data_IF_466939315432
#
_entry.id   IF_466939315432
#
_cell.length_a   1.000
_cell.length_b   1.000
_cell.length_c   1.000
_cell.angle_alpha   90.00
_cell.angle_beta   90.00
_cell.angle_gamma   90.00
#
_symmetry.space_group_name_H-M   'P 1'
#
loop_
_entity.id
_entity.type
_entity.pdbx_description
1 polymer ?
#
# COMPACT_ATOMS: atom_id res chain seq x y z
N UNK A 1 -10.32 13.17 1.66
CA UNK A 1 -9.64 13.42 2.97
C UNK A 1 -8.66 12.35 3.57
N UNK A 2 -7.22 12.38 3.83
CA UNK A 2 -6.31 11.35 4.10
C UNK A 2 -6.84 10.48 5.38
N UNK A 3 -6.68 9.44 5.54
CA UNK A 3 -6.66 8.96 6.97
C UNK A 3 -4.98 9.18 7.55
N UNK A 4 -4.67 9.31 8.16
CA UNK A 4 -3.67 10.05 8.75
C UNK A 4 -3.81 8.87 10.37
N UNK A 5 -2.22 8.32 10.61
CA UNK A 5 -2.33 7.90 11.92
C UNK A 5 -0.48 7.59 12.29
N UNK A 6 -0.67 7.49 13.44
CA UNK A 6 1.00 7.20 14.08
C UNK A 6 1.41 5.80 14.34
N UNK A 7 2.25 5.20 14.18
CA UNK A 7 3.13 3.80 14.38
C UNK A 7 4.19 4.24 15.13
N UNK A 8 4.66 3.59 15.91
CA UNK A 8 5.97 3.91 16.71
C UNK A 8 7.10 4.18 15.75
N UNK A 9 7.41 5.49 16.32
CA UNK A 9 8.68 6.50 15.29
C UNK A 9 8.31 6.71 13.58
N UNK A 10 6.92 6.52 13.44
CA UNK A 10 6.29 7.21 12.41
C UNK A 10 5.15 7.39 12.17
N UNK A 11 4.90 7.99 11.16
CA UNK A 11 3.62 8.85 10.32
C UNK A 11 3.10 8.02 9.13
N UNK A 12 1.71 7.39 9.37
CA UNK A 12 1.23 6.40 7.85
C UNK A 12 0.01 7.01 7.63
N UNK A 13 -0.18 7.28 6.27
CA UNK A 13 -0.81 8.49 5.65
C UNK A 13 -1.64 7.55 4.54
N UNK A 14 -2.87 7.45 4.41
CA UNK A 14 -3.70 6.86 3.16
C UNK A 14 -4.51 7.97 2.44
N UNK A 15 -3.94 8.09 0.96
CA UNK A 15 -4.50 8.84 0.65
C UNK A 15 -6.12 8.68 -0.06
N UNK A 16 -6.94 9.82 -0.23
CA UNK A 16 -8.45 9.41 -0.87
C UNK A 16 -8.41 9.90 -2.16
N UNK A 17 -9.72 9.70 -3.10
CA UNK A 17 -9.24 10.78 -4.40
C UNK A 17 -9.12 11.87 -4.53
N UNK A 18 -10.12 12.50 -3.03
CA UNK A 18 -10.15 14.24 -3.10
C UNK A 18 -8.61 14.81 -2.77
N UNK A 19 -8.81 15.87 -3.44
CA UNK A 19 -7.97 17.16 -2.89
C UNK A 19 -6.34 17.03 -3.96
N UNK A 20 -6.76 16.51 -5.15
CA UNK A 20 -5.50 16.76 -6.18
C UNK A 20 -6.12 18.07 -7.39
N UNK A 21 -5.34 17.93 -8.26
CA UNK A 21 -5.70 18.50 -9.32
C UNK A 21 -5.58 18.23 -10.96
N UNK A 22 -6.21 16.51 -11.07
CA UNK A 22 -6.39 15.72 -11.81
C UNK A 22 -7.99 16.05 -12.62
N UNK A 23 -7.81 15.65 -13.93
CA UNK A 23 -9.48 15.81 -13.96
C UNK A 23 -9.77 14.40 -14.35
N UNK A 24 -11.15 14.19 -14.31
CA UNK A 24 -11.83 13.16 -14.92
C UNK A 24 -11.43 11.99 -15.86
N UNK A 25 -11.08 11.29 -16.03
CA UNK A 25 -11.79 9.59 -15.14
C UNK A 25 -10.94 10.14 -13.81
N UNK A 26 -9.54 10.76 -12.98
CA UNK A 26 -8.81 10.62 -12.36
C UNK A 26 -8.78 11.67 -11.58
N UNK A 27 -10.00 12.41 -10.88
CA UNK A 27 -10.32 13.08 -10.29
C UNK A 27 -10.24 12.82 -9.06
N UNK A 28 -9.47 13.83 -8.00
CA UNK A 28 -8.87 14.43 -8.53
C UNK A 28 -7.23 14.35 -7.79
N UNK A 29 -6.63 13.29 -6.78
CA UNK A 29 -5.87 13.15 -6.45
C UNK A 29 -5.41 11.92 -6.69
N UNK A 30 -5.12 11.17 -8.20
CA UNK A 30 -4.47 10.76 -8.79
C UNK A 30 -2.96 10.35 -8.40
N UNK A 31 -2.10 9.45 -7.97
CA UNK A 31 -0.79 9.24 -7.34
C UNK A 31 0.05 8.39 -8.63
N UNK A 32 -1.19 7.98 -9.82
CA UNK A 32 -0.74 6.69 -10.59
C UNK A 32 0.27 7.24 -11.71
N UNK A 33 1.61 7.02 -10.96
CA UNK A 33 2.78 7.61 -13.15
C UNK A 33 2.59 6.80 -14.34
N UNK A 34 1.89 5.20 -13.81
CA UNK A 34 1.44 4.98 -14.88
C UNK A 34 0.21 4.94 -15.95
N UNK A 35 -0.59 5.59 -14.66
CA UNK A 35 -1.63 5.58 -15.90
C UNK A 35 -1.99 6.73 -16.71
N UNK A 36 -2.64 6.98 -18.04
CA UNK A 36 -3.04 7.86 -18.72
C UNK A 36 -3.38 9.56 -18.68
N UNK A 37 -3.39 9.64 -17.05
CA UNK A 37 -3.52 11.05 -16.70
C UNK A 37 -2.00 12.17 -17.35
N UNK A 38 -2.56 13.22 -17.06
CA UNK A 38 -1.06 14.74 -16.85
C UNK A 38 -0.45 14.00 -16.02
N UNK A 39 1.14 13.71 -16.37
CA UNK A 39 2.31 13.55 -15.70
C UNK A 39 2.34 15.01 -15.40
N UNK A 40 1.91 16.58 -15.05
CA UNK A 40 2.43 17.79 -14.54
C UNK A 40 1.20 17.50 -13.58
N UNK A 41 -0.01 17.02 -13.30
CA UNK A 41 -0.75 17.18 -12.73
C UNK A 41 -0.78 16.17 -11.61
N UNK A 42 -0.46 14.39 -12.12
CA UNK A 42 -0.13 13.35 -10.80
C UNK A 42 1.49 13.63 -10.19
N UNK A 43 2.43 14.76 -10.97
CA UNK A 43 3.66 15.27 -10.09
C UNK A 43 3.24 16.31 -8.92
N UNK A 44 2.16 17.21 -8.92
CA UNK A 44 1.39 18.11 -8.31
C UNK A 44 0.78 17.22 -7.49
N UNK A 45 0.06 16.19 -7.72
CA UNK A 45 -0.70 15.41 -6.59
C UNK A 45 0.50 14.59 -5.48
N UNK A 46 0.88 13.99 -6.24
CA UNK A 46 2.31 13.66 -5.49
C UNK A 46 3.30 14.37 -4.35
N UNK A 47 3.32 15.85 -4.39
CA UNK A 47 3.62 16.58 -4.17
C UNK A 47 3.13 16.83 -2.93
N UNK A 48 1.52 17.15 -3.15
CA UNK A 48 0.72 16.79 -1.93
C UNK A 48 0.80 16.04 -1.22
N UNK A 49 0.31 15.06 -1.70
CA UNK A 49 0.36 13.44 -0.61
C UNK A 49 1.70 13.82 -0.05
N UNK A 50 2.51 13.93 -0.25
CA UNK A 50 3.59 13.94 0.89
C UNK A 50 4.23 14.94 1.02
N UNK A 51 3.26 16.24 1.28
CA UNK A 51 3.49 17.80 2.32
C UNK A 51 4.99 17.89 2.09
N UNK A 52 5.13 18.19 0.26
CA UNK A 52 6.81 18.73 0.13
C UNK A 52 7.34 17.73 0.33
N UNK A 53 7.72 16.33 0.47
CA UNK A 53 9.13 15.49 1.14
C UNK A 53 9.20 14.86 -0.32
N UNK A 54 10.25 14.38 -0.05
CA UNK A 54 10.72 13.69 -1.89
C UNK A 54 9.91 12.17 -1.03
N UNK A 55 9.35 11.44 -2.51
CA UNK A 55 9.09 10.30 -2.10
C UNK A 55 10.06 9.23 -2.92
N UNK A 56 10.12 7.82 -1.74
CA UNK A 56 10.72 6.78 -2.44
C UNK A 56 9.48 5.49 -2.77
N UNK A 57 9.89 5.35 -4.24
CA UNK A 57 8.89 4.20 -4.56
C UNK A 57 9.53 3.36 -5.26
N UNK A 58 9.02 2.28 -5.52
CA UNK A 58 9.51 1.18 -6.85
C UNK A 58 7.84 1.33 -8.05
N UNK A 59 8.41 -0.05 -9.48
CA UNK A 59 7.67 0.01 -10.31
C UNK A 59 7.12 -1.10 -9.38
N UNK A 60 5.62 -1.04 -9.04
CA UNK A 60 4.93 -2.16 -8.83
C UNK A 60 4.65 -3.24 -9.56
N UNK A 61 4.83 -4.72 -9.27
CA UNK A 61 4.73 -5.82 -10.30
C UNK A 61 4.14 -6.79 -9.54
N UNK A 62 3.32 -6.73 -8.76
CA UNK A 62 2.17 -7.79 -8.36
C UNK A 62 2.94 -8.84 -7.40
N UNK A 63 4.63 -8.40 -7.55
CA UNK A 63 5.49 -10.00 -6.83
C UNK A 63 5.42 -9.72 -5.41
N UNK A 64 6.81 -10.11 -4.66
CA UNK A 64 6.99 -10.36 -3.51
C UNK A 64 8.63 -9.40 -3.29
N UNK A 65 9.22 -9.28 -4.04
CA UNK A 65 10.19 -8.00 -3.70
C UNK A 65 9.79 -7.03 -3.37
N UNK A 66 10.91 -6.38 -1.67
CA UNK A 66 10.90 -5.09 -1.11
C UNK A 66 12.20 -4.80 -1.06
N UNK A 67 12.65 -3.96 -1.47
CA UNK A 67 13.64 -2.66 -1.50
C UNK A 67 13.86 -1.89 -0.35
N UNK A 68 15.73 -1.98 -0.05
CA UNK A 68 15.72 -0.62 0.95
C UNK A 68 16.57 0.60 0.36
N UNK A 69 15.70 1.75 0.76
CA UNK A 69 16.25 2.51 -0.06
C UNK A 69 16.77 3.68 0.83
N UNK A 70 17.68 4.54 0.87
CA UNK A 70 18.48 6.04 1.24
C UNK A 70 17.76 7.12 1.34
N UNK A 71 16.75 7.07 0.04
CA UNK A 71 16.49 8.44 -0.16
C UNK A 71 15.33 9.00 -1.43
N UNK A 72 14.77 9.39 -1.58
CA UNK A 72 14.16 9.81 -3.18
C UNK A 72 14.19 8.45 -4.12
N UNK A 73 13.88 8.47 -4.86
CA UNK A 73 13.54 7.38 -6.13
C UNK A 73 14.10 7.87 -7.28
N UNK A 74 15.04 7.99 -7.92
CA UNK A 74 15.92 8.37 -9.11
C UNK A 74 14.69 7.53 -10.10
N UNK A 75 13.86 9.13 -10.94
CA UNK A 75 13.08 8.35 -11.85
C UNK A 75 13.69 7.97 -13.26
N UNK A 76 15.05 8.16 -13.13
CA UNK A 76 15.87 7.53 -14.44
C UNK A 76 16.10 5.66 -14.09
N UNK A 77 15.77 5.72 -12.90
CA UNK A 77 16.29 3.93 -12.58
C UNK A 77 15.50 3.62 -11.80
N UNK A 78 14.38 3.53 -11.77
CA UNK A 78 13.09 3.37 -11.05
C UNK A 78 12.88 1.23 -10.86
N UNK A 79 13.18 0.84 -10.24
CA UNK A 79 13.50 -0.43 -9.35
C UNK A 79 12.09 -1.41 -10.01
N UNK A 80 12.06 -2.71 -10.07
CA UNK A 80 10.77 -3.22 -10.08
C UNK A 80 10.71 -3.85 -8.33
N UNK A 81 9.64 -3.55 -7.69
CA UNK A 81 9.40 -3.93 -6.19
C UNK A 81 8.10 -3.66 -5.99
N UNK A 82 7.42 -4.30 -4.88
CA UNK A 82 6.28 -4.14 -4.49
C UNK A 82 6.46 -3.73 -3.06
N UNK A 83 7.31 -3.60 -2.33
CA UNK A 83 7.77 -2.84 -1.13
C UNK A 83 8.93 -1.95 -1.38
N UNK A 84 8.82 -0.74 -0.51
CA UNK A 84 9.78 0.16 -0.09
C UNK A 84 10.36 0.31 1.30
N UNK A 85 11.50 0.41 1.77
CA UNK A 85 12.06 0.20 3.15
C UNK A 85 13.21 1.22 3.34
N UNK A 86 12.62 1.60 4.18
CA UNK A 86 13.89 3.21 4.44
C UNK A 86 14.13 3.35 5.92
N UNK A 87 15.39 4.07 6.56
CA UNK A 87 15.64 4.18 7.87
C UNK A 87 15.96 5.50 7.57
N UNK A 88 15.48 6.35 6.71
CA UNK A 88 15.84 7.61 6.33
C UNK A 88 14.65 9.12 6.75
N UNK A 89 14.82 9.37 7.67
CA UNK A 89 13.80 10.46 7.87
C UNK A 89 13.26 11.87 6.60
N UNK A 90 14.37 11.42 5.94
CA UNK A 90 14.23 12.62 4.95
C UNK A 90 13.07 11.90 3.41
N UNK A 91 12.93 11.18 3.89
CA UNK A 91 11.72 10.33 2.76
C UNK A 91 10.72 9.89 3.00
N UNK A 92 9.26 10.12 2.30
CA UNK A 92 8.39 9.17 2.76
C UNK A 92 7.96 7.22 1.49
N UNK A 93 7.85 6.76 1.95
CA UNK A 93 7.92 5.73 1.37
C UNK A 93 6.51 5.48 0.67
N UNK A 94 6.17 5.43 -0.34
CA UNK A 94 5.27 5.45 -1.30
C UNK A 94 5.24 4.08 -1.90
N UNK A 95 3.69 3.54 -2.33
CA UNK A 95 3.26 2.44 -2.74
C UNK A 95 1.57 2.79 -3.27
N UNK A 96 1.10 2.61 -4.72
CA UNK A 96 0.47 3.17 -5.07
C UNK A 96 -1.08 1.86 -5.00
N UNK A 97 -2.41 1.80 -4.61
CA UNK A 97 -3.47 0.94 -4.75
C UNK A 97 -4.82 1.44 -5.71
N UNK A 98 -5.41 0.38 -5.92
CA UNK A 98 -6.69 0.74 -6.41
C UNK A 98 -7.21 -0.70 -6.24
N UNK A 99 -7.96 -0.84 -4.49
CA UNK A 99 -8.21 -2.24 -4.28
C UNK A 99 -7.17 -2.90 -3.73
N UNK A 100 -5.80 -3.22 -4.16
CA UNK A 100 -4.78 -3.63 -3.11
C UNK A 100 -4.78 -3.11 -1.88
N UNK A 101 -4.15 -4.32 -1.04
CA UNK A 101 -3.60 -3.87 0.03
C UNK A 101 -2.24 -2.50 0.51
N UNK A 102 -3.01 -1.37 0.92
CA UNK A 102 -1.31 -0.98 1.27
C UNK A 102 -1.11 -0.89 2.58
N UNK A 103 0.11 -1.61 2.99
CA UNK A 103 0.42 -1.95 4.10
C UNK A 103 1.68 -1.04 4.82
N UNK A 104 1.53 -0.46 5.63
CA UNK A 104 2.82 0.03 6.16
C UNK A 104 3.12 -0.45 7.40
N UNK A 105 4.69 -0.87 7.62
CA UNK A 105 5.47 -1.70 8.42
C UNK A 105 5.92 -0.69 9.79
N UNK A 106 6.58 -0.34 10.48
CA UNK A 106 7.38 0.69 11.34
C UNK A 106 7.31 -0.10 12.62
N UNK A 107 9.39 0.10 12.84
CA UNK A 107 9.58 0.31 14.33
C UNK A 107 10.17 1.51 14.77
N UNK A 108 10.42 2.30 15.94
CA UNK A 108 11.35 3.16 16.10
C UNK A 108 12.43 3.66 15.53
N UNK A 109 12.94 2.92 14.54
CA UNK A 109 14.28 3.35 13.95
C UNK A 109 14.03 3.09 12.23
N UNK A 110 13.15 2.62 11.81
CA UNK A 110 12.80 2.40 9.73
C UNK A 110 11.29 2.41 9.92
N UNK A 111 10.84 2.14 8.31
CA UNK A 111 9.43 2.37 8.16
C UNK A 111 9.60 1.59 6.50
N UNK A 112 8.36 0.88 6.37
CA UNK A 112 8.56 0.36 5.37
C UNK A 112 6.79 0.97 4.75
N UNK A 113 6.37 0.18 3.13
CA UNK A 113 5.29 0.68 2.47
C UNK A 113 4.96 -0.77 1.45
N UNK A 114 4.46 -1.43 2.14
CA UNK A 114 4.19 -1.90 0.91
C UNK A 114 2.51 -2.78 0.56
N UNK A 115 2.93 -2.71 -0.91
CA UNK A 115 1.60 -3.24 -1.94
C UNK A 115 1.72 -4.83 -1.81
N UNK A 116 0.30 -5.16 -1.14
CA UNK A 116 -0.08 -6.42 -1.01
C UNK A 116 -1.09 -6.95 -2.00
N UNK A 117 -0.82 -6.87 -3.56
CA UNK A 117 -1.97 -7.50 -4.17
C UNK A 117 -2.42 -8.91 -3.67
N UNK A 118 -3.16 -9.37 -4.43
CA UNK A 118 -3.21 -11.15 -4.12
C UNK A 118 -2.32 -12.31 -4.00
N UNK A 119 -1.65 -12.03 -5.49
CA UNK A 119 -0.27 -12.42 -5.77
C UNK A 119 0.26 -12.26 -5.21
N UNK A 120 0.81 -11.00 -4.77
CA UNK A 120 2.22 -10.60 -3.68
C UNK A 120 1.70 -10.90 -1.90
N UNK A 121 0.92 -11.12 -2.04
CA UNK A 121 0.28 -11.69 -0.54
C UNK A 121 0.97 -13.34 -0.55
N UNK A 122 -0.18 -14.16 -1.65
CA UNK A 122 0.24 -15.53 -1.76
C UNK A 122 1.76 -15.45 -2.24
N UNK A 123 2.37 -15.19 -2.46
CA UNK A 123 4.01 -15.29 -2.43
C UNK A 123 4.97 -14.62 -1.31
N UNK A 124 3.81 -13.69 -0.39
CA UNK A 124 5.20 -13.52 0.90
C UNK A 124 5.65 -12.02 1.09
N UNK A 125 5.20 -11.67 0.47
CA UNK A 125 5.41 -9.74 0.37
C UNK A 125 5.17 -9.20 1.86
N UNK A 126 4.40 -9.49 2.56
CA UNK A 126 4.33 -9.12 3.70
C UNK A 126 5.53 -9.87 4.91
N UNK A 127 6.20 -10.78 4.55
CA UNK A 127 7.31 -11.51 5.20
C UNK A 127 8.68 -10.54 4.63
N UNK A 128 8.59 -10.80 3.42
CA UNK A 128 9.61 -10.03 2.54
C UNK A 128 9.55 -8.42 3.30
N UNK A 129 8.31 -7.19 3.97
CA UNK A 129 8.81 -6.64 4.44
C UNK A 129 9.09 -6.41 5.82
N UNK A 130 8.80 -7.49 6.48
CA UNK A 130 8.78 -7.33 8.12
C UNK A 130 10.52 -7.68 8.14
N UNK A 131 11.16 -8.76 7.44
CA UNK A 131 12.59 -9.29 6.98
C UNK A 131 13.52 -7.69 6.59
N UNK A 132 12.79 -7.27 6.06
CA UNK A 132 13.41 -5.92 5.06
C UNK A 132 13.69 -4.90 6.64
N UNK A 133 12.36 -5.04 7.02
CA UNK A 133 12.70 -3.53 7.91
C UNK A 133 13.40 -4.45 9.62
N UNK A 134 13.51 -5.52 9.57
CA UNK A 134 14.35 -6.23 10.94
C UNK A 134 15.64 -6.15 10.11
N UNK A 135 16.39 -5.88 9.46
CA UNK A 135 17.49 -5.71 8.68
C UNK A 135 18.28 -4.65 8.95
N UNK A 136 17.32 -3.12 8.94
CA UNK A 136 17.26 -1.48 9.26
C UNK A 136 17.21 -2.07 11.20
N UNK A 137 16.57 -2.46 11.80
CA UNK A 137 16.28 -2.55 13.03
C UNK A 137 15.60 -4.08 13.61
N UNK A 138 16.93 -4.76 14.18
CA UNK A 138 17.00 -6.01 14.31
C UNK A 138 15.91 -6.21 15.80
N UNK A 139 15.94 -5.33 16.66
CA UNK A 139 15.76 -5.51 17.95
C UNK A 139 13.81 -4.50 18.09
N UNK A 140 13.91 -3.93 17.04
CA UNK A 140 12.34 -2.99 17.33
C UNK A 140 11.26 -3.65 16.46
N UNK A 141 10.41 -3.36 17.88
CA UNK A 141 8.98 -3.86 17.95
C UNK A 141 7.97 -3.46 16.31
N UNK A 142 7.70 -4.04 16.02
CA UNK A 142 6.95 -4.18 14.68
C UNK A 142 5.51 -4.15 14.42
N UNK A 143 5.54 -2.49 14.63
CA UNK A 143 3.94 -2.47 14.49
C UNK A 143 3.09 -2.65 12.60
N UNK A 144 1.70 -1.99 12.57
CA UNK A 144 1.15 -2.56 11.28
C UNK A 144 0.43 -2.17 10.85
N UNK A 145 -0.12 -1.07 9.72
CA UNK A 145 -1.46 -0.60 9.66
C UNK A 145 -1.66 -0.99 8.07
N UNK A 146 -2.62 -1.30 7.63
CA UNK A 146 -3.51 -1.34 7.14
C UNK A 146 -4.50 -0.90 6.20
N UNK A 147 -4.32 -0.45 5.25
CA UNK A 147 -5.16 1.24 4.62
C UNK A 147 -6.65 0.85 3.86
N UNK A 148 -7.08 1.88 3.16
CA UNK A 148 -8.22 0.75 2.66
C UNK A 148 -7.50 0.10 0.94
N UNK A 149 -8.77 -0.75 1.11
CA UNK A 149 -8.57 -1.86 -0.49
C UNK A 149 -10.10 -2.55 -0.53
N UNK A 150 -9.69 -3.46 -1.32
CA UNK A 150 -11.24 -4.35 -1.39
C UNK A 150 -11.47 -5.03 -0.32
N UNK A 151 -12.62 -5.06 0.62
CA UNK A 151 -12.89 -5.15 1.42
C UNK A 151 -13.63 -6.70 0.39
N UNK A 152 -13.69 -7.61 2.66
CA UNK A 152 -14.84 -9.16 2.20
C UNK A 152 -15.95 -9.13 1.77
N UNK A 153 -16.32 -7.88 1.88
CA UNK A 153 -17.89 -7.28 1.55
C UNK A 153 -18.11 -7.69 -0.14
N UNK A 154 -17.17 -7.52 -1.28
CA UNK A 154 -16.85 -6.91 -2.16
C UNK A 154 -16.04 -7.95 -3.10
N UNK A 155 -15.05 -8.14 -2.26
CA UNK A 155 -14.24 -9.10 -3.35
C UNK A 155 -14.12 -10.58 -3.90
N UNK A 156 -14.69 -10.07 -4.62
CA UNK A 156 -15.33 -11.72 -5.19
C UNK A 156 -13.78 -12.22 -6.09
N UNK A 157 -13.98 -13.54 -6.25
CA UNK A 157 -12.53 -14.23 -6.62
C UNK A 157 -13.21 -15.76 -7.13
N UNK A 158 -11.77 -15.80 -8.29
CA UNK A 158 -12.57 -17.66 -9.06
C UNK A 158 -11.50 -18.36 -8.34
N UNK A 159 -11.92 -19.21 -8.50
CA UNK A 159 -10.82 -20.63 -7.81
C UNK A 159 -9.54 -20.68 -7.89
N UNK A 160 -9.09 -20.09 -9.28
CA UNK A 160 -7.43 -19.63 -9.63
C UNK A 160 -6.82 -19.01 -8.37
N UNK A 161 -7.95 -17.79 -8.13
CA UNK A 161 -7.10 -17.11 -6.79
C UNK A 161 -7.01 -17.68 -5.50
N UNK A 162 -8.18 -18.25 -5.16
CA UNK A 162 -8.81 -19.19 -4.15
C UNK A 162 -7.85 -20.21 -3.86
N UNK A 163 -7.09 -20.78 -5.35
CA UNK A 163 -6.53 -22.04 -4.63
C UNK A 163 -4.86 -21.36 -4.51
N UNK A 164 -4.41 -20.20 -4.66
CA UNK A 164 -3.58 -19.49 -3.79
C UNK A 164 -3.47 -19.54 -2.04
N UNK A 165 -4.60 -19.52 -1.56
CA UNK A 165 -4.59 -19.49 -0.04
C UNK A 165 -5.32 -20.64 -0.02
N UNK A 166 -4.76 -21.92 0.03
CA UNK A 166 -5.30 -23.24 0.35
C UNK A 166 -5.56 -23.59 1.85
N UNK A 167 -5.07 -22.90 2.68
CA UNK A 167 -4.96 -22.17 4.31
C UNK A 167 -6.34 -21.59 4.77
N UNK A 168 -7.13 -21.09 3.58
CA UNK A 168 -8.04 -20.49 4.37
C UNK A 168 -9.26 -20.52 3.81
N UNK A 169 -9.88 -20.90 4.75
CA UNK A 169 -11.51 -21.44 4.26
C UNK A 169 -12.21 -21.34 3.32
N UNK A 170 -12.73 -21.48 2.01
CA UNK A 170 -13.30 -21.25 1.53
C UNK A 170 -14.54 -20.69 1.34
N UNK A 171 -15.42 -19.42 1.19
CA UNK A 171 -16.30 -19.20 1.37
C UNK A 171 -17.50 -19.49 0.36
N UNK A 172 -18.72 -19.95 0.87
CA UNK A 172 -19.82 -20.09 -0.24
C UNK A 172 -20.46 -19.13 -1.10
N UNK A 173 -19.70 -17.90 -0.80
CA UNK A 173 -20.20 -16.68 -1.85
C UNK A 173 -19.00 -16.30 -2.38
N UNK A 174 -18.01 -16.90 -2.35
CA UNK A 174 -16.70 -16.87 -3.14
C UNK A 174 -16.38 -15.60 -2.79
N UNK A 175 -16.48 -14.85 -1.93
CA UNK A 175 -16.17 -13.62 -1.12
C UNK A 175 -14.24 -14.20 -0.65
N UNK A 176 -13.16 -13.63 -0.95
CA UNK A 176 -11.81 -13.83 -0.06
C UNK A 176 -11.79 -12.47 1.02
N UNK A 177 -11.36 -12.89 2.39
CA UNK A 177 -10.71 -11.76 2.90
C UNK A 177 -9.37 -11.39 3.11
N UNK A 178 -8.61 -10.85 1.66
CA UNK A 178 -7.24 -10.07 2.21
C UNK A 178 -6.88 -9.58 2.64
N UNK A 179 -7.78 -8.90 3.70
CA UNK A 179 -7.37 -8.20 5.39
C UNK A 179 -6.83 -8.97 6.51
N UNK A 180 -7.94 -9.77 6.22
CA UNK A 180 -7.58 -10.87 7.62
C UNK A 180 -6.72 -11.66 7.03
N UNK A 181 -6.48 -12.45 6.13
CA UNK A 181 -5.51 -12.88 5.49
C UNK A 181 -4.01 -12.03 6.08
N UNK A 182 -4.13 -10.74 5.48
CA UNK A 182 -2.60 -10.39 5.98
C UNK A 182 -2.58 -10.25 7.08
N UNK A 183 -3.55 -9.60 7.94
CA UNK A 183 -3.30 -9.76 9.21
C UNK A 183 -3.20 -10.83 10.13
N UNK A 184 -2.80 -12.26 9.71
CA UNK A 184 -2.81 -13.46 10.13
C UNK A 184 -1.40 -13.90 9.81
N UNK A 185 -0.65 -13.51 8.50
CA UNK A 185 0.42 -13.69 7.76
C UNK A 185 1.37 -12.29 8.83
N UNK A 186 1.01 -11.00 8.99
CA UNK A 186 1.94 -10.61 10.09
C UNK A 186 1.75 -10.73 11.16
N UNK A 187 0.87 -10.98 11.98
CA UNK A 187 1.04 -12.06 13.10
C UNK A 187 1.95 -12.71 13.36
N UNK A 188 1.71 -13.92 12.21
CA UNK A 188 3.05 -14.99 11.86
C UNK A 188 4.11 -14.96 12.00
N UNK A 189 4.57 -13.73 11.49
CA UNK A 189 5.79 -12.79 10.68
C UNK A 189 6.17 -12.37 12.65
N UNK A 190 5.82 -12.03 13.34
CA UNK A 190 6.19 -11.39 14.93
C UNK A 190 5.89 -9.96 14.80
N UNK A 191 4.66 -9.31 14.33
CA UNK A 191 4.42 -8.39 13.66
C UNK A 191 3.42 -8.10 15.65
N UNK A 192 3.66 -7.16 15.85
CA UNK A 192 2.86 -6.79 17.49
C UNK A 192 1.64 -6.54 17.63
N UNK A 193 1.28 -5.53 16.83
CA UNK A 193 -0.16 -4.80 16.16
C UNK A 193 -0.27 -4.43 15.01
N UNK A 194 -1.51 -5.34 14.75
CA UNK A 194 -1.84 -4.70 13.24
C UNK A 194 -3.48 -3.91 13.39
N UNK A 195 -3.20 -2.53 13.00
CA UNK A 195 -4.43 -1.47 12.63
C UNK A 195 -4.93 -1.79 11.13
N UNK A 196 -6.04 -2.17 11.20
CA UNK A 196 -6.40 -2.23 10.21
C UNK A 196 -7.92 -1.29 9.93
N UNK A 197 -7.52 0.05 8.96
CA UNK A 197 -8.80 1.11 8.77
C UNK A 197 -9.90 0.59 8.52
N UNK A 198 -10.16 -0.40 8.16
CA UNK A 198 -11.93 -0.64 8.30
C UNK A 198 -12.76 -0.17 7.12
N UNK A 199 -11.70 0.41 5.82
CA UNK A 199 -12.22 1.14 4.93
C UNK A 199 -12.36 0.36 3.85
N UNK A 200 -13.12 0.12 2.34
CA UNK A 200 -13.51 -0.95 1.54
C UNK A 200 -13.36 0.26 0.17
N UNK A 201 -12.75 0.23 -0.29
CA UNK A 201 -12.36 1.33 -1.91
C UNK A 201 -13.90 0.88 -2.55
N UNK A 202 -14.20 -0.18 -2.91
CA UNK A 202 -15.27 -0.71 -4.08
C UNK A 202 -16.58 -0.33 -3.25
N UNK A 203 -16.83 -0.04 -1.98
CA UNK A 203 -17.94 0.12 -1.33
C UNK A 203 -18.22 1.56 -0.77
N UNK A 204 -17.06 2.41 -1.67
CA UNK A 204 -17.18 4.33 -1.17
C UNK A 204 -16.49 4.69 -2.49
N UNK A 205 -17.17 4.07 -3.51
CA UNK A 205 -16.12 5.16 -5.08
C UNK A 205 -16.10 6.52 -5.03
N UNK A 206 -16.80 6.90 -4.34
CA UNK A 206 -16.79 8.84 -3.89
C UNK A 206 -15.73 8.99 -3.32
N UNK A 207 -14.90 7.94 -2.64
CA UNK A 207 -14.12 8.46 -1.46
C UNK A 207 -12.54 7.88 -2.32
N UNK A 208 -12.65 6.84 -2.78
CA UNK A 208 -10.81 6.11 -3.12
C UNK A 208 -11.12 5.48 -4.58
N UNK A 209 -10.43 5.16 -5.44
CA UNK A 209 -10.44 4.64 -6.82
C UNK A 209 -10.32 3.59 -6.35
N UNK A 210 -10.95 2.37 -7.31
CA UNK A 210 -11.16 0.91 -7.00
C UNK A 210 -10.84 0.35 -8.26
N UNK A 211 -10.10 -0.17 -9.21
CA UNK A 211 -9.98 -0.87 -10.28
C UNK A 211 -10.97 -1.75 -10.68
N UNK A 212 -11.61 -2.35 -9.66
CA UNK A 212 -12.76 -3.39 -9.55
C UNK A 212 -14.47 -2.79 -9.80
N UNK A 213 -14.34 -1.68 -9.53
CA UNK A 213 -15.56 -1.06 -9.51
C UNK A 213 -15.85 -0.26 -10.88
N UNK A 214 -14.26 0.62 -10.90
CA UNK A 214 -14.37 1.86 -12.51
C UNK A 214 -13.66 1.44 -13.23
N UNK A 215 -13.36 0.26 -13.43
CA UNK A 215 -12.30 -0.64 -14.71
C UNK A 215 -10.90 -0.12 -14.49
N UNK A 216 -10.16 -0.10 -15.64
CA UNK A 216 -8.99 0.02 -15.58
C UNK A 216 -8.60 1.14 -15.88
N UNK A 217 -9.13 1.92 -16.37
CA UNK A 217 -9.00 3.53 -16.56
C UNK A 217 -9.34 4.24 -15.45
N UNK A 218 -8.56 4.08 -13.85
CA UNK A 218 -8.81 4.87 -12.68
C UNK A 218 -7.57 5.71 -12.45
N UNK A 219 -8.20 6.08 -11.17
CA UNK A 219 -6.36 6.93 -10.84
C UNK A 219 -6.23 5.65 -9.60
N UNK A 220 -4.87 5.84 -8.76
CA UNK A 220 -4.04 5.28 -7.83
C UNK A 220 -4.58 6.51 -6.96
N UNK A 221 -4.71 5.94 -5.47
CA UNK A 221 -4.87 6.22 -4.03
C UNK A 221 -2.99 5.69 -3.51
N UNK A 222 -2.31 6.50 -2.73
CA UNK A 222 -1.28 6.23 -2.25
C UNK A 222 -1.35 5.53 -0.65
N UNK A 223 -0.66 4.90 -0.02
CA UNK A 223 -0.04 4.42 0.97
C UNK A 223 1.09 5.40 1.08
N UNK A 224 1.47 6.07 2.04
CA UNK A 224 2.89 6.61 2.55
C UNK A 224 2.91 6.64 4.07
N UNK A 225 4.54 6.29 4.30
CA UNK A 225 4.97 5.79 5.52
C UNK A 225 5.94 6.96 5.73
N UNK A 226 6.49 7.54 7.08
CA UNK A 226 7.70 8.20 6.76
C UNK A 226 8.12 8.62 8.73
N UNK A 227 9.46 8.46 8.62
CA UNK A 227 10.07 8.30 10.24
C UNK A 227 9.67 9.78 11.11
N UNK A 228 9.61 9.92 12.03
CA UNK A 228 9.13 10.76 13.02
C UNK A 228 10.30 11.27 13.65
#
# INVERSE_FOLDING_TARGET
MAIELELPGAVVRFTARAGGVSQAPYDTLNLGRWTDDDPGAVAENRRRAGDGRPLAFAKQVHGSRVITVDGATDEHAIEEADGVVTASRDVAALVLTADCLPVALATPAAVAMVHAGWKGLADGVLGAGVEALRALDPDGAIHAAIGPAAGVCCYEVGDDVAARFPDVPRRADRMLDLKGIATARLAAAGVEQVHDVGRCTMCEPDVFFSHRASGPVTGRQGGLAWRV
#
